data_IF_639932467867
#
_entry.id   IF_639932467867
#
_cell.length_a   1.000
_cell.length_b   1.000
_cell.length_c   1.000
_cell.angle_alpha   90.00
_cell.angle_beta   90.00
_cell.angle_gamma   90.00
#
_symmetry.space_group_name_H-M   'P 1'
#
loop_
_entity.id
_entity.type
_entity.pdbx_description
1 polymer ?
#
# COMPACT_ATOMS: atom_id res chain seq x y z
N UNK A 1 20.67 -0.84 -9.32
CA UNK A 1 20.70 0.15 -8.54
C UNK A 1 19.02 0.29 -9.64
N UNK A 2 18.21 -0.64 -9.55
CA UNK A 2 16.41 -0.28 -9.99
C UNK A 2 16.21 1.38 -8.63
N UNK A 3 15.92 2.17 -9.70
CA UNK A 3 15.51 3.43 -9.04
C UNK A 3 14.26 3.18 -8.55
N UNK A 4 13.57 3.19 -7.70
CA UNK A 4 12.07 3.71 -7.46
C UNK A 4 11.94 5.01 -8.02
N UNK A 5 11.05 4.08 -8.97
CA UNK A 5 10.32 5.38 -10.04
C UNK A 5 9.76 6.35 -8.98
N UNK A 6 10.02 7.92 -8.91
CA UNK A 6 9.26 8.98 -8.18
C UNK A 6 7.78 8.75 -8.43
N UNK A 7 7.73 8.97 -9.82
CA UNK A 7 5.63 8.55 -9.70
C UNK A 7 5.60 7.40 -9.56
N UNK A 8 5.99 6.33 -8.96
CA UNK A 8 5.72 5.08 -8.38
C UNK A 8 4.81 5.91 -6.70
N UNK A 9 5.93 6.49 -6.29
CA UNK A 9 5.56 7.11 -4.47
C UNK A 9 4.56 7.81 -4.61
N UNK A 10 4.48 8.95 -6.25
CA UNK A 10 3.80 10.04 -6.12
C UNK A 10 2.50 9.16 -5.43
N UNK A 11 1.47 8.22 -6.80
CA UNK A 11 0.84 7.59 -6.93
C UNK A 11 0.30 6.91 -5.62
N UNK A 12 1.59 6.34 -5.00
CA UNK A 12 1.29 5.66 -3.71
C UNK A 12 0.52 6.86 -2.66
N UNK A 13 1.50 7.83 -2.30
CA UNK A 13 0.85 8.74 -1.58
C UNK A 13 -0.83 9.71 -1.59
N UNK A 14 -0.64 10.03 -2.78
CA UNK A 14 -1.70 10.44 -3.05
C UNK A 14 -2.71 9.67 -2.78
N UNK A 15 -2.73 7.96 -3.06
CA UNK A 15 -4.07 7.30 -2.58
C UNK A 15 -4.18 7.33 -1.20
N UNK A 16 -3.12 7.74 -0.77
CA UNK A 16 -2.99 6.81 0.88
C UNK A 16 -3.77 7.80 1.47
N UNK A 17 -3.77 8.96 1.06
CA UNK A 17 -4.20 10.89 1.48
C UNK A 17 -5.60 10.64 0.88
N UNK A 18 -6.11 10.31 0.20
CA UNK A 18 -6.79 10.26 -0.38
C UNK A 18 -8.34 9.32 0.06
N UNK A 19 -7.75 8.05 1.05
CA UNK A 19 -8.43 7.32 1.58
C UNK A 19 -8.08 7.82 3.55
N UNK A 20 -7.05 8.17 3.43
CA UNK A 20 -6.46 9.07 4.96
C UNK A 20 -6.58 7.54 5.76
N UNK A 21 -5.55 6.89 4.74
CA UNK A 21 -4.33 5.43 5.28
C UNK A 21 -3.29 6.13 5.82
N UNK A 22 -2.27 5.81 6.53
CA UNK A 22 -1.15 5.61 7.27
C UNK A 22 0.00 4.36 6.59
N UNK A 23 1.02 4.25 6.58
CA UNK A 23 1.93 3.71 5.89
C UNK A 23 2.91 4.01 7.22
N UNK A 24 2.49 2.53 8.39
CA UNK A 24 3.59 2.24 9.33
C UNK A 24 5.00 0.82 8.62
N UNK A 25 6.13 1.40 9.06
CA UNK A 25 7.27 0.26 8.92
C UNK A 25 7.29 -0.43 10.08
N UNK A 26 7.39 -1.79 9.49
CA UNK A 26 7.13 -2.97 10.84
C UNK A 26 8.57 -3.56 10.52
N UNK A 27 9.94 -3.36 10.60
CA UNK A 27 11.06 -4.06 10.66
C UNK A 27 11.38 -4.22 8.78
N UNK A 28 10.97 -5.22 8.15
CA UNK A 28 11.20 -5.57 6.76
C UNK A 28 9.60 -5.23 5.76
N UNK A 29 8.49 -5.18 6.69
CA UNK A 29 7.38 -4.69 6.16
C UNK A 29 7.08 -3.73 6.31
N UNK A 30 6.34 -3.30 5.11
CA UNK A 30 5.46 -1.78 5.46
C UNK A 30 3.86 -2.49 5.10
N UNK A 31 3.26 -2.14 6.21
CA UNK A 31 1.88 -2.08 6.89
C UNK A 31 1.42 -0.57 6.78
N UNK A 32 -0.45 -0.86 5.62
CA UNK A 32 -0.79 0.17 5.48
C UNK A 32 -1.79 -0.26 6.58
N UNK A 33 -2.26 0.75 7.27
CA UNK A 33 -3.62 0.91 8.50
C UNK A 33 -4.41 2.34 8.08
N UNK A 34 -5.79 1.68 8.51
CA UNK A 34 -6.70 3.35 8.82
C UNK A 34 -6.76 3.75 9.81
N UNK A 35 -7.40 5.53 9.87
CA UNK A 35 -7.61 5.74 10.82
C UNK A 35 -7.51 5.84 12.37
N UNK A 36 -8.09 4.34 12.47
CA UNK A 36 -8.94 3.61 13.52
C UNK A 36 -7.76 3.11 14.04
N UNK A 37 -6.40 2.80 13.25
CA UNK A 37 -5.14 1.81 13.72
C UNK A 37 -5.61 0.76 13.22
N UNK A 38 -6.65 0.00 12.44
CA UNK A 38 -6.69 -1.22 12.08
C UNK A 38 -5.90 -1.59 10.63
N UNK A 39 -5.63 -3.22 10.76
CA UNK A 39 -4.36 -2.91 10.06
C UNK A 39 -5.12 -3.47 8.28
N UNK A 40 -4.83 -2.66 7.35
CA UNK A 40 -5.65 -3.52 6.21
C UNK A 40 -5.00 -4.17 5.71
N UNK A 41 -3.59 -3.95 5.27
CA UNK A 41 -2.66 -4.71 4.16
C UNK A 41 -0.85 -4.65 4.98
N UNK A 42 -0.11 -5.44 4.44
CA UNK A 42 0.95 -5.52 4.84
C UNK A 42 1.87 -6.33 3.59
N UNK A 43 3.35 -5.83 3.45
CA UNK A 43 4.03 -6.27 2.10
C UNK A 43 5.22 -6.08 2.71
N UNK A 44 5.93 -6.97 1.95
CA UNK A 44 7.64 -6.93 2.32
C UNK A 44 8.17 -5.97 0.55
N UNK A 45 8.01 -6.12 -0.05
CA UNK A 45 8.28 -4.79 -1.28
C UNK A 45 7.03 -3.83 -1.35
N UNK A 46 7.87 -2.61 -1.55
CA UNK A 46 7.09 -1.20 -2.40
C UNK A 46 6.07 -1.77 -3.67
N UNK A 47 6.65 -2.34 -4.14
CA UNK A 47 6.41 -3.36 -5.79
C UNK A 47 4.85 -3.79 -5.32
N UNK A 48 4.42 -4.26 -4.32
CA UNK A 48 3.54 -4.97 -3.97
C UNK A 48 2.42 -3.95 -3.74
N UNK A 49 3.03 -2.70 -2.83
CA UNK A 49 2.52 -1.68 -2.47
C UNK A 49 1.39 -1.12 -3.40
N UNK A 50 2.87 -0.96 -4.38
CA UNK A 50 1.66 0.01 -5.63
C UNK A 50 0.17 -1.06 -5.79
N UNK A 51 0.55 -1.82 -6.68
CA UNK A 51 -0.39 -3.14 -7.22
C UNK A 51 -1.36 -2.79 -6.40
N UNK A 52 -1.23 -3.04 -4.91
CA UNK A 52 -2.49 -2.69 -3.78
C UNK A 52 -2.77 -1.65 -3.81
N UNK A 53 -1.95 -0.52 -3.65
CA UNK A 53 -2.45 0.85 -4.07
C UNK A 53 -3.99 1.31 -5.43
N UNK A 54 -3.07 0.63 -6.65
CA UNK A 54 -3.53 0.83 -7.95
C UNK A 54 -5.12 -0.08 -7.69
N UNK A 55 -5.13 -1.30 -7.20
CA UNK A 55 -6.42 -1.92 -6.87
C UNK A 55 -7.44 -0.96 -6.33
N UNK A 56 -6.80 -0.57 -5.02
CA UNK A 56 -7.91 -0.27 -4.05
C UNK A 56 -8.34 0.89 -4.56
N UNK A 57 -8.02 1.85 -5.73
CA UNK A 57 -8.61 2.95 -6.27
C UNK A 57 -9.43 2.76 -7.13
N UNK A 58 -9.50 1.75 -7.76
CA UNK A 58 -10.27 1.27 -8.79
C UNK A 58 -11.37 0.34 -8.37
N UNK A 59 -11.72 0.51 -6.80
CA UNK A 59 -12.59 -0.31 -6.47
C UNK A 59 -12.77 -1.66 -6.07
N UNK A 60 -11.37 -2.42 -6.37
CA UNK A 60 -11.28 -3.80 -6.20
C UNK A 60 -11.04 -3.90 -4.40
N UNK A 61 -11.88 -4.29 -4.15
CA UNK A 61 -12.01 -4.97 -2.27
C UNK A 61 -10.73 -5.62 -2.95
N UNK A 62 -9.73 -5.52 -2.05
CA UNK A 62 -8.89 -6.72 -1.33
C UNK A 62 -9.33 -7.75 -1.38
N UNK A 63 -10.00 -8.61 -1.99
CA UNK A 63 -10.48 -10.11 -2.09
C UNK A 63 -9.98 -10.63 -2.37
N UNK A 64 -8.51 -11.46 -0.96
CA UNK A 64 -7.86 -12.61 -1.34
C UNK A 64 -6.34 -12.25 -2.02
N UNK A 65 -5.78 -11.31 -1.46
CA UNK A 65 -3.78 -11.20 -1.68
C UNK A 65 -3.11 -12.17 -0.97
N UNK A 66 -4.33 -13.49 -0.53
CA UNK A 66 -3.45 -14.55 0.37
C UNK A 66 -3.36 -15.70 -0.41
N UNK A 67 -2.58 -15.93 -1.04
CA UNK A 67 -1.85 -16.73 -2.14
C UNK A 67 -0.78 -17.55 -1.05
N UNK A 68 -0.88 -18.28 -0.06
CA UNK A 68 0.42 -18.90 0.52
C UNK A 68 1.98 -18.46 1.02
#
# INVERSE_FOLDING_TARGET
MDGLDLTLLIAITEVLKKYNLDIIPHGDIIAIISPDKTRIAAFENIHDVSNFVMGYESGFKAGNLCSK
#
